data_IF_210235333533
#
_entry.id   IF_210235333533
#
_cell.length_a   1.000
_cell.length_b   1.000
_cell.length_c   1.000
_cell.angle_alpha   90.00
_cell.angle_beta   90.00
_cell.angle_gamma   90.00
#
_symmetry.space_group_name_H-M   'P 1'
#
loop_
_entity.id
_entity.type
_entity.pdbx_description
1 polymer ?
#
# COMPACT_ATOMS: atom_id res chain seq x y z
N UNK A 1 -10.14 -74.67 -1.46
CA UNK A 1 -10.24 -72.90 -1.16
C UNK A 1 -9.66 -71.71 -1.94
N UNK A 2 -8.96 -71.74 -2.70
CA UNK A 2 -8.48 -70.40 -3.23
C UNK A 2 -9.15 -69.40 -4.14
N UNK A 3 -10.22 -70.20 -4.44
CA UNK A 3 -11.13 -68.89 -5.25
C UNK A 3 -12.06 -68.67 -4.54
N UNK A 4 -12.54 -69.19 -3.58
CA UNK A 4 -13.77 -67.83 -3.19
C UNK A 4 -12.73 -66.76 -2.11
N UNK A 5 -11.69 -67.20 -2.12
CA UNK A 5 -10.74 -65.89 -1.31
C UNK A 5 -10.63 -64.48 -2.50
N UNK A 6 -10.35 -65.18 -3.22
CA UNK A 6 -9.78 -64.37 -4.90
C UNK A 6 -11.49 -63.63 -5.04
N UNK A 7 -12.02 -63.81 -5.11
CA UNK A 7 -13.45 -63.43 -5.33
C UNK A 7 -14.26 -62.16 -4.17
N UNK A 8 -13.47 -62.59 -2.93
CA UNK A 8 -13.26 -61.78 -1.61
C UNK A 8 -12.71 -60.71 -1.95
N UNK A 9 -11.61 -60.81 -2.50
CA UNK A 9 -10.73 -59.57 -2.55
C UNK A 9 -11.11 -58.73 -3.75
N UNK A 10 -11.61 -59.40 -4.57
CA UNK A 10 -12.36 -58.67 -5.88
C UNK A 10 -13.41 -57.67 -5.64
N UNK A 11 -14.37 -58.08 -4.53
CA UNK A 11 -15.12 -57.37 -3.96
C UNK A 11 -15.16 -56.26 -3.31
N UNK A 12 -13.53 -56.14 -2.32
CA UNK A 12 -13.39 -55.43 -2.01
C UNK A 12 -12.65 -53.85 -2.60
N UNK A 13 -12.06 -54.51 -3.52
CA UNK A 13 -11.31 -53.29 -4.45
C UNK A 13 -12.22 -53.01 -4.85
N UNK A 14 -13.64 -53.19 -5.93
CA UNK A 14 -14.30 -52.34 -6.55
C UNK A 14 -14.70 -50.94 -5.05
N UNK A 15 -15.32 -51.27 -3.89
CA UNK A 15 -15.78 -50.01 -3.27
C UNK A 15 -15.10 -49.27 -3.20
N UNK A 16 -13.80 -48.86 -3.47
CA UNK A 16 -12.79 -47.54 -3.10
C UNK A 16 -13.23 -46.43 -4.27
N UNK A 17 -13.93 -46.75 -5.13
CA UNK A 17 -13.99 -45.55 -6.28
C UNK A 17 -15.24 -44.85 -5.91
N UNK A 18 -15.39 -44.39 -4.88
CA UNK A 18 -16.63 -43.43 -4.47
C UNK A 18 -15.57 -42.17 -4.68
N UNK A 19 -15.16 -42.07 -5.66
CA UNK A 19 -15.33 -40.39 -6.29
C UNK A 19 -15.97 -39.40 -5.72
N UNK A 20 -15.42 -38.34 -4.49
CA UNK A 20 -15.99 -37.51 -4.07
C UNK A 20 -16.04 -36.62 -5.17
N UNK A 21 -17.92 -37.18 -5.78
CA UNK A 21 -18.10 -35.68 -6.50
C UNK A 21 -18.45 -34.96 -5.51
N UNK A 22 -17.75 -33.81 -5.03
CA UNK A 22 -18.78 -32.84 -4.80
C UNK A 22 -20.02 -32.67 -5.64
N UNK A 23 -20.70 -32.85 -4.68
CA UNK A 23 -22.17 -32.47 -5.07
C UNK A 23 -21.98 -30.69 -5.43
N UNK A 24 -22.09 -30.44 -6.47
CA UNK A 24 -22.06 -29.14 -7.50
C UNK A 24 -23.78 -28.89 -7.28
N UNK A 25 -23.76 -28.27 -6.05
CA UNK A 25 -24.66 -27.75 -5.30
C UNK A 25 -25.15 -26.41 -6.50
N UNK A 26 -26.58 -26.17 -6.62
CA UNK A 26 -26.82 -24.50 -7.33
C UNK A 26 -26.55 -23.91 -6.59
N UNK A 27 -25.44 -23.11 -7.21
CA UNK A 27 -25.20 -22.00 -6.50
C UNK A 27 -24.74 -20.42 -7.43
N UNK A 28 -24.70 -19.33 -7.18
CA UNK A 28 -24.50 -18.44 -7.92
C UNK A 28 -23.05 -18.30 -6.72
N UNK A 29 -21.90 -17.38 -8.19
CA UNK A 29 -20.42 -16.85 -7.93
C UNK A 29 -20.64 -15.71 -8.25
N UNK A 30 -20.53 -14.54 -7.32
CA UNK A 30 -20.62 -13.07 -7.23
C UNK A 30 -18.89 -12.77 -6.64
N UNK A 31 -18.56 -11.27 -7.51
CA UNK A 31 -17.63 -10.69 -6.53
C UNK A 31 -18.24 -9.51 -6.50
N UNK A 32 -17.88 -8.84 -4.98
CA UNK A 32 -18.25 -7.13 -4.48
C UNK A 32 -16.61 -6.89 -4.07
N UNK A 33 -17.15 -5.76 -4.92
CA UNK A 33 -15.96 -4.38 -4.23
C UNK A 33 -16.20 -3.60 -3.78
N UNK A 34 -15.51 -3.18 -3.05
CA UNK A 34 -15.67 -1.73 -2.09
C UNK A 34 -14.54 -0.99 -2.63
N UNK A 35 -14.46 -0.09 -2.28
CA UNK A 35 -13.40 1.59 -2.21
C UNK A 35 -13.60 2.50 -1.25
N UNK A 36 -12.52 3.13 -0.86
CA UNK A 36 -12.53 3.90 0.35
C UNK A 36 -11.47 4.86 -0.12
N UNK A 37 -11.42 6.12 -0.37
CA UNK A 37 -10.53 7.63 -0.14
C UNK A 37 -10.35 7.48 1.67
N UNK A 38 -8.72 8.17 2.01
CA UNK A 38 -8.70 8.36 3.48
C UNK A 38 -7.77 9.47 3.45
N UNK A 39 -8.08 10.50 3.82
CA UNK A 39 -7.04 11.62 3.95
C UNK A 39 -5.73 11.25 5.20
N UNK A 40 -4.40 11.17 4.80
CA UNK A 40 -3.40 10.58 5.88
C UNK A 40 -3.33 11.39 7.03
N UNK A 41 -3.27 10.98 8.09
CA UNK A 41 -2.64 12.14 9.56
C UNK A 41 -1.26 11.99 9.73
N UNK A 42 -1.05 10.87 8.86
CA UNK A 42 0.72 10.89 9.50
C UNK A 42 1.34 11.18 7.60
N UNK A 43 2.22 12.19 7.44
CA UNK A 43 3.16 11.98 6.07
C UNK A 43 4.77 12.15 6.48
N UNK A 44 5.12 10.83 6.13
CA UNK A 44 6.94 10.89 5.97
C UNK A 44 7.67 11.24 4.98
N UNK A 45 8.52 12.50 5.15
CA UNK A 45 9.03 13.20 4.19
C UNK A 45 10.55 12.47 3.93
N UNK A 46 11.51 12.45 2.87
CA UNK A 46 12.86 12.20 2.55
C UNK A 46 13.43 13.68 1.90
N UNK A 47 14.65 14.13 2.93
CA UNK A 47 15.14 15.39 2.64
C UNK A 47 16.57 14.97 2.71
N UNK A 48 17.23 15.30 1.56
CA UNK A 48 18.55 14.98 1.41
C UNK A 48 19.54 16.00 1.53
N UNK A 49 20.63 15.73 2.29
CA UNK A 49 21.55 17.05 2.51
C UNK A 49 22.83 16.99 1.65
N UNK A 50 23.98 18.02 1.26
CA UNK A 50 25.15 17.35 0.75
C UNK A 50 26.36 18.19 1.23
N UNK A 51 27.45 18.33 1.06
CA UNK A 51 28.20 19.41 1.32
C UNK A 51 29.79 19.16 0.57
N UNK A 52 30.71 19.61 0.60
CA UNK A 52 31.74 19.53 -0.12
C UNK A 52 32.99 19.01 0.80
N UNK A 53 32.90 18.75 2.20
CA UNK A 53 33.76 18.10 3.05
C UNK A 53 32.50 17.96 4.50
N UNK A 54 33.57 16.91 4.93
CA UNK A 54 32.50 16.55 6.37
C UNK A 54 32.19 17.25 7.70
N UNK A 55 32.93 18.23 7.61
CA UNK A 55 32.87 19.30 8.59
C UNK A 55 31.75 19.89 8.52
N UNK A 56 31.08 21.00 6.81
CA UNK A 56 30.37 21.68 6.51
C UNK A 56 29.00 20.46 6.41
N UNK A 57 29.32 19.18 5.65
CA UNK A 57 28.14 18.37 6.41
C UNK A 57 27.68 17.94 7.74
N UNK A 58 28.56 18.08 8.42
CA UNK A 58 27.72 18.01 10.03
C UNK A 58 27.45 19.46 10.31
N UNK A 59 27.65 20.57 9.82
CA UNK A 59 26.95 22.15 10.19
C UNK A 59 25.64 21.80 9.57
N UNK A 60 25.68 21.58 8.35
CA UNK A 60 24.26 20.60 7.60
C UNK A 60 23.11 20.25 8.20
N UNK A 61 24.14 18.83 8.67
CA UNK A 61 22.82 18.19 9.42
C UNK A 61 22.39 18.99 10.61
N UNK A 62 23.01 19.56 11.45
CA UNK A 62 22.87 20.47 12.51
C UNK A 62 22.06 21.48 12.49
N UNK A 63 21.76 22.13 11.07
CA UNK A 63 20.94 23.21 10.54
C UNK A 63 19.62 22.37 10.30
N UNK A 64 19.74 20.96 9.68
CA UNK A 64 18.46 20.71 9.17
C UNK A 64 17.95 20.10 10.61
N UNK A 65 18.18 19.58 11.71
CA UNK A 65 17.77 19.09 12.86
C UNK A 65 17.18 20.56 13.63
N UNK A 66 17.87 21.76 13.86
CA UNK A 66 17.57 22.90 14.30
C UNK A 66 16.05 23.17 13.47
N UNK A 67 15.76 23.39 11.86
CA UNK A 67 14.70 23.77 11.20
C UNK A 67 13.97 22.28 11.77
N UNK A 68 13.69 21.39 12.00
CA UNK A 68 12.89 20.63 11.64
C UNK A 68 12.67 20.92 13.30
N UNK A 69 12.99 20.59 14.31
CA UNK A 69 13.11 21.26 15.72
C UNK A 69 11.96 22.17 15.46
N UNK A 70 11.91 23.25 15.27
CA UNK A 70 11.88 24.99 15.30
C UNK A 70 10.32 24.93 14.81
N UNK A 71 9.96 23.60 13.30
CA UNK A 71 9.15 23.47 13.44
C UNK A 71 7.96 22.06 13.38
N UNK A 72 8.23 21.81 15.14
CA UNK A 72 8.25 21.01 15.79
C UNK A 72 7.63 19.23 15.74
N UNK A 73 8.87 18.69 14.75
CA UNK A 73 9.40 17.75 14.37
C UNK A 73 10.21 17.16 15.86
N UNK A 74 10.10 16.11 16.20
CA UNK A 74 10.79 15.49 17.08
C UNK A 74 12.03 14.48 16.89
N UNK A 75 12.89 14.72 17.27
CA UNK A 75 14.47 14.36 17.10
C UNK A 75 13.85 12.70 16.83
N UNK A 76 13.35 12.05 17.42
CA UNK A 76 12.73 10.42 17.62
C UNK A 76 12.18 10.63 16.32
N UNK A 77 11.55 11.33 15.91
CA UNK A 77 10.60 11.76 14.53
C UNK A 77 11.83 11.52 13.28
N UNK A 78 12.88 11.75 13.40
CA UNK A 78 13.80 12.03 12.48
C UNK A 78 14.96 10.95 12.64
N UNK A 79 14.72 10.13 10.93
CA UNK A 79 15.65 8.64 10.68
C UNK A 79 16.40 8.69 9.81
N UNK A 80 17.69 8.68 10.14
CA UNK A 80 18.95 8.04 9.09
C UNK A 80 18.24 6.89 8.00
N UNK A 81 18.68 7.44 6.85
CA UNK A 81 18.14 6.75 5.69
C UNK A 81 19.84 6.24 5.04
N UNK A 82 20.80 6.99 4.86
CA UNK A 82 21.90 6.76 4.18
C UNK A 82 22.43 7.68 3.96
N UNK A 83 24.27 7.37 3.63
CA UNK A 83 25.25 8.28 3.61
C UNK A 83 26.08 7.72 2.29
N UNK A 84 25.86 8.76 1.36
CA UNK A 84 27.06 8.60 0.32
C UNK A 84 28.53 9.75 0.08
N UNK A 85 29.17 9.17 -0.47
CA UNK A 85 30.38 10.10 -0.79
C UNK A 85 30.68 9.77 -2.23
N UNK A 86 30.52 11.08 -3.20
CA UNK A 86 30.73 10.30 -4.42
C UNK A 86 32.89 10.74 -4.53
N UNK A 87 33.30 9.83 -4.80
CA UNK A 87 34.50 9.51 -4.60
C UNK A 87 35.65 9.47 -6.47
N UNK A 88 34.52 9.98 -7.52
CA UNK A 88 34.96 9.88 -8.86
C UNK A 88 34.64 11.83 -9.23
N UNK A 89 34.36 12.51 -8.20
CA UNK A 89 34.18 13.86 -8.35
C UNK A 89 35.46 14.69 -7.62
N UNK A 90 35.97 15.38 -8.68
CA UNK A 90 37.10 16.18 -7.85
C UNK A 90 37.44 16.67 -6.80
N UNK A 91 36.24 17.61 -6.49
CA UNK A 91 36.01 17.69 -4.96
C UNK A 91 35.32 16.19 -4.35
N UNK A 92 35.60 15.79 -2.85
CA UNK A 92 34.82 14.67 -2.73
C UNK A 92 33.48 15.72 -2.06
N UNK A 93 32.22 15.07 -2.54
CA UNK A 93 30.63 15.29 -2.70
C UNK A 93 30.36 14.62 -1.62
N UNK A 94 29.76 14.63 -0.59
CA UNK A 94 29.29 13.90 0.33
C UNK A 94 27.57 14.50 0.51
N UNK A 95 26.37 12.85 0.77
CA UNK A 95 25.39 13.48 1.17
C UNK A 95 25.07 12.37 2.39
N UNK A 96 23.71 12.88 2.53
CA UNK A 96 22.68 12.33 3.94
C UNK A 96 21.78 12.25 3.49
N UNK A 97 20.77 10.67 3.57
CA UNK A 97 19.43 10.79 3.73
C UNK A 97 19.03 10.79 4.44
N UNK A 98 17.54 11.56 5.52
CA UNK A 98 16.82 11.22 6.34
C UNK A 98 15.51 11.40 5.85
N UNK A 99 14.45 10.65 6.72
CA UNK A 99 13.36 11.30 6.82
C UNK A 99 12.28 11.21 7.74
N UNK A 100 11.77 11.79 8.00
CA UNK A 100 11.10 12.94 9.37
C UNK A 100 9.35 12.61 9.22
N UNK A 101 9.04 12.70 10.43
CA UNK A 101 7.30 12.67 10.20
C UNK A 101 6.94 13.85 10.49
N UNK A 102 5.90 14.44 9.96
CA UNK A 102 5.03 15.76 9.74
C UNK A 102 3.61 15.35 9.75
N UNK A 103 2.95 15.83 10.87
CA UNK A 103 1.45 15.69 11.12
C UNK A 103 0.40 16.79 10.84
N UNK A 104 1.20 17.85 10.49
CA UNK A 104 0.10 18.90 9.67
C UNK A 104 -0.17 19.54 8.54
N UNK A 105 -0.83 19.67 7.42
CA UNK A 105 -0.37 20.71 6.41
C UNK A 105 0.30 22.38 6.60
N UNK A 106 -0.35 23.06 7.78
CA UNK A 106 0.09 24.31 8.27
C UNK A 106 1.77 24.31 8.45
N UNK A 107 2.32 23.31 8.80
CA UNK A 107 3.47 23.32 9.80
C UNK A 107 4.41 22.98 8.37
N UNK A 108 4.17 22.72 6.93
CA UNK A 108 4.64 21.80 5.96
C UNK A 108 5.41 23.15 4.77
N UNK A 109 4.30 24.45 4.57
CA UNK A 109 5.07 25.10 3.84
C UNK A 109 6.11 26.04 4.44
N UNK A 110 5.95 25.97 5.79
CA UNK A 110 7.40 26.51 6.90
C UNK A 110 8.38 25.72 6.30
N UNK A 111 8.55 24.56 6.94
CA UNK A 111 9.84 23.19 6.69
C UNK A 111 10.23 23.28 5.49
N UNK A 112 9.76 23.95 4.45
CA UNK A 112 9.95 23.96 2.83
C UNK A 112 10.24 24.96 2.56
N UNK A 113 10.28 26.07 3.00
CA UNK A 113 10.66 27.55 2.94
C UNK A 113 12.07 27.41 3.72
N UNK A 114 11.82 27.26 4.88
CA UNK A 114 13.03 27.52 5.75
C UNK A 114 14.47 26.32 5.40
N UNK A 115 13.98 25.20 4.72
CA UNK A 115 15.04 24.08 4.21
C UNK A 115 15.09 24.51 2.58
N UNK A 116 14.45 25.41 1.63
CA UNK A 116 14.94 26.01 0.31
C UNK A 116 16.35 26.19 0.71
N UNK A 117 17.16 25.41 0.59
CA UNK A 117 18.65 25.99 0.78
C UNK A 117 19.43 25.29 0.52
N UNK A 118 20.75 26.14 -0.45
CA UNK A 118 21.52 25.76 -1.43
C UNK A 118 22.03 23.77 -0.82
N UNK A 119 22.36 23.87 0.20
CA UNK A 119 23.02 22.63 0.76
C UNK A 119 21.52 21.28 1.39
N UNK A 120 20.21 21.57 0.62
CA UNK A 120 19.31 20.82 0.91
C UNK A 120 19.55 20.07 -1.12
N UNK A 121 19.24 18.66 -1.41
CA UNK A 121 19.44 17.90 -2.67
C UNK A 121 17.94 17.61 -2.82
N UNK A 122 17.02 17.05 -1.57
CA UNK A 122 15.62 16.84 -2.49
C UNK A 122 15.33 17.06 -0.85
N UNK A 123 13.94 17.14 -1.31
CA UNK A 123 12.73 17.38 -0.24
C UNK A 123 11.71 16.66 -0.78
N UNK A 124 10.80 15.34 -0.51
CA UNK A 124 9.91 14.86 -1.12
C UNK A 124 8.92 13.99 -0.32
N UNK A 125 7.96 13.53 -0.64
CA UNK A 125 7.02 13.26 -0.01
C UNK A 125 7.60 11.42 -0.08
N UNK A 126 8.03 10.84 1.04
CA UNK A 126 7.81 9.19 0.91
C UNK A 126 7.27 8.14 0.76
N UNK A 127 6.29 8.53 1.82
CA UNK A 127 5.17 8.18 2.13
C UNK A 127 3.60 8.63 2.76
N UNK A 128 2.61 8.36 3.10
CA UNK A 128 1.45 8.85 3.43
C UNK A 128 0.77 7.61 4.81
N UNK A 129 0.50 7.85 5.37
CA UNK A 129 -0.30 7.23 6.59
C UNK A 129 -1.25 7.52 7.23
N UNK A 130 -2.15 6.41 7.42
CA UNK A 130 -3.00 6.69 8.43
C UNK A 130 -2.92 6.09 10.10
N UNK A 131 -3.11 6.02 10.95
CA UNK A 131 -3.03 5.81 12.71
C UNK A 131 -4.31 4.76 12.57
N UNK A 132 -5.07 4.63 11.47
CA UNK A 132 -6.65 4.28 11.60
C UNK A 132 -6.64 3.34 10.54
N UNK A 133 -5.52 2.87 9.51
CA UNK A 133 -5.64 2.39 8.35
C UNK A 133 -6.03 0.84 8.89
N UNK A 134 -5.68 0.22 9.89
CA UNK A 134 -6.69 -1.04 10.13
C UNK A 134 -8.06 -1.05 10.01
N UNK A 135 -8.83 0.01 10.51
CA UNK A 135 -10.03 -0.11 10.61
C UNK A 135 -10.59 0.74 9.46
N UNK A 136 -10.36 1.07 8.52
CA UNK A 136 -10.65 1.66 7.12
C UNK A 136 -10.28 -0.06 6.60
N UNK A 137 -9.46 -0.61 6.13
CA UNK A 137 -9.38 -1.89 5.60
C UNK A 137 -10.50 -3.22 6.03
N UNK A 138 -10.71 -3.14 7.34
CA UNK A 138 -11.63 -3.13 7.88
C UNK A 138 -12.77 -3.04 7.42
N UNK A 139 -13.26 -1.48 7.33
CA UNK A 139 -14.49 -1.14 6.96
C UNK A 139 -14.67 -1.96 5.49
N UNK A 140 -13.67 -1.28 4.69
CA UNK A 140 -13.59 -1.18 2.66
C UNK A 140 -14.18 -2.98 2.57
N UNK A 141 -13.23 -4.13 3.75
CA UNK A 141 -13.70 -5.46 3.63
C UNK A 141 -15.17 -5.73 3.62
N UNK A 142 -15.83 -5.29 4.59
CA UNK A 142 -16.96 -5.67 5.12
C UNK A 142 -17.93 -4.91 3.73
N UNK A 143 -17.51 -3.88 3.80
CA UNK A 143 -18.41 -3.12 2.34
C UNK A 143 -18.39 -4.13 0.91
N UNK A 144 -17.28 -4.62 0.69
CA UNK A 144 -17.27 -5.46 -0.27
C UNK A 144 -18.03 -6.88 0.38
N UNK A 145 -18.17 -7.54 1.38
CA UNK A 145 -19.05 -8.81 0.82
C UNK A 145 -20.38 -8.21 1.06
N UNK A 146 -20.66 -6.79 1.59
CA UNK A 146 -22.17 -6.59 1.26
C UNK A 146 -22.67 -6.42 0.53
N UNK A 147 -21.42 -5.73 -0.88
CA UNK A 147 -21.81 -5.65 -2.37
C UNK A 147 -21.93 -6.88 -2.73
N UNK A 148 -21.36 -8.06 -2.30
CA UNK A 148 -21.17 -8.90 -2.66
C UNK A 148 -22.34 -10.16 -2.46
N UNK A 149 -23.12 -9.84 -1.71
CA UNK A 149 -24.74 -10.20 -1.04
C UNK A 149 -25.47 -9.72 -2.30
N UNK A 150 -25.67 -8.18 -1.75
CA UNK A 150 -26.23 -7.38 -2.41
C UNK A 150 -26.58 -7.79 -3.88
N UNK A 151 -25.57 -8.15 -4.69
CA UNK A 151 -25.01 -8.68 -6.28
C UNK A 151 -25.61 -10.27 -6.53
N UNK A 152 -25.77 -10.95 -5.52
CA UNK A 152 -26.17 -12.50 -5.20
C UNK A 152 -28.22 -11.86 -5.55
N UNK A 153 -28.58 -11.43 -4.65
CA UNK A 153 -29.74 -11.05 -4.25
C UNK A 153 -30.64 -10.33 -5.22
N UNK A 154 -29.84 -9.32 -6.34
CA UNK A 154 -30.58 -8.40 -7.14
C UNK A 154 -30.94 -9.47 -8.48
N UNK A 155 -29.49 -10.07 -8.90
CA UNK A 155 -29.24 -11.22 -10.18
C UNK A 155 -30.28 -12.47 -9.84
N UNK A 156 -30.38 -12.95 -8.59
CA UNK A 156 -31.50 -13.98 -8.50
C UNK A 156 -32.96 -13.60 -8.33
N UNK A 157 -33.10 -12.34 -7.80
CA UNK A 157 -34.50 -12.32 -7.81
C UNK A 157 -34.96 -11.94 -9.32
N UNK A 158 -34.10 -11.22 -9.92
CA UNK A 158 -34.42 -10.89 -11.82
C UNK A 158 -35.16 -12.01 -12.31
N UNK A 159 -34.38 -13.50 -11.70
CA UNK A 159 -34.45 -14.83 -12.74
C UNK A 159 -35.80 -15.08 -11.71
N UNK A 160 -36.43 -15.22 -10.73
CA UNK A 160 -37.72 -15.40 -9.80
C UNK A 160 -36.85 -16.42 -8.32
N UNK A 161 -35.70 -16.30 -8.75
CA UNK A 161 -34.37 -17.49 -7.58
C UNK A 161 -34.20 -16.57 -6.59
N UNK A 162 -34.23 -17.32 -4.57
CA UNK A 162 -33.64 -16.74 -4.11
C UNK A 162 -32.38 -16.78 -3.68
N UNK A 163 -31.35 -15.51 -3.01
CA UNK A 163 -29.78 -16.36 -2.56
C UNK A 163 -30.42 -17.02 -1.16
N UNK A 164 -29.28 -18.17 -1.04
CA UNK A 164 -29.60 -18.97 0.47
C UNK A 164 -28.24 -19.04 0.91
N UNK A 165 -27.68 -19.91 1.60
CA UNK A 165 -26.62 -20.07 2.37
C UNK A 165 -25.66 -19.80 2.06
N UNK A 166 -24.61 -18.94 2.70
CA UNK A 166 -23.31 -18.30 2.39
C UNK A 166 -22.07 -20.01 1.88
N UNK A 167 -22.25 -20.39 0.87
CA UNK A 167 -20.81 -21.54 0.48
C UNK A 167 -19.90 -21.18 0.77
N UNK A 168 -19.17 -20.37 0.02
CA UNK A 168 -18.20 -19.74 0.16
C UNK A 168 -17.69 -18.38 0.42
N UNK A 169 -16.12 -17.94 0.50
CA UNK A 169 -16.23 -16.32 0.88
C UNK A 169 -14.27 -16.42 0.51
N UNK A 170 -13.97 -16.11 -0.30
CA UNK A 170 -12.95 -15.76 -0.68
C UNK A 170 -12.04 -14.43 -0.43
N UNK A 171 -11.25 -13.74 0.14
CA UNK A 171 -10.59 -12.42 -0.53
C UNK A 171 -9.64 -12.82 -1.29
N UNK A 172 -10.35 -11.75 -2.03
CA UNK A 172 -8.96 -11.62 -3.55
C UNK A 172 -7.92 -10.41 -3.18
N UNK A 173 -6.85 -11.38 -3.21
CA UNK A 173 -5.31 -10.51 -3.01
C UNK A 173 -5.26 -9.50 -4.16
N UNK A 174 -5.76 -8.19 -3.99
CA UNK A 174 -4.78 -7.68 -5.04
C UNK A 174 -3.95 -6.90 -4.08
N UNK A 175 -2.72 -7.79 -5.02
CA UNK A 175 -0.99 -7.09 -4.47
C UNK A 175 -1.38 -5.30 -4.73
N UNK A 176 -2.12 -4.73 -5.23
CA UNK A 176 -1.59 -3.29 -5.87
C UNK A 176 -2.47 -2.55 -4.59
N UNK A 177 -3.17 -2.98 -3.86
CA UNK A 177 -4.29 -2.19 -2.83
C UNK A 177 -3.07 -2.00 -1.54
N UNK A 178 -2.45 -3.10 -0.79
CA UNK A 178 -1.08 -3.29 0.50
C UNK A 178 -0.21 -2.49 0.00
N UNK A 179 0.34 -2.43 -1.47
CA UNK A 179 1.57 -1.63 -1.87
C UNK A 179 1.44 -0.36 -1.56
N UNK A 180 1.40 0.12 -0.36
CA UNK A 180 2.08 2.16 -0.55
C UNK A 180 2.88 1.91 -1.66
N UNK A 181 2.98 2.59 -2.64
CA UNK A 181 3.88 2.86 -3.64
C UNK A 181 4.54 3.78 -3.59
N UNK A 182 5.96 3.96 -2.98
CA UNK A 182 6.00 5.17 -2.18
C UNK A 182 6.33 5.88 -3.90
N UNK A 183 6.23 7.45 -3.46
CA UNK A 183 5.79 8.30 -4.41
C UNK A 183 7.22 8.59 -5.48
N UNK A 184 7.99 8.07 -4.92
CA UNK A 184 9.56 7.85 -5.99
C UNK A 184 9.26 6.61 -7.00
N UNK A 185 8.92 5.85 -7.07
CA UNK A 185 8.35 5.06 -7.81
C UNK A 185 7.29 5.27 -8.92
N UNK A 186 6.23 5.82 -8.19
CA UNK A 186 5.57 6.63 -9.13
C UNK A 186 6.31 8.14 -10.20
N UNK A 187 7.18 8.47 -9.61
CA UNK A 187 7.70 9.55 -10.56
C UNK A 187 8.71 8.81 -11.17
N UNK A 188 9.22 7.98 -11.25
CA UNK A 188 10.28 7.23 -12.28
C UNK A 188 9.45 6.57 -13.21
N UNK A 189 7.97 6.66 -13.71
CA UNK A 189 7.20 6.15 -14.55
C UNK A 189 6.92 7.80 -15.41
N UNK A 190 6.83 8.78 -14.70
CA UNK A 190 6.83 10.19 -15.23
C UNK A 190 8.80 10.68 -15.78
N UNK A 191 9.62 10.38 -14.86
CA UNK A 191 10.35 11.05 -15.02
C UNK A 191 11.82 9.90 -15.78
N UNK A 192 10.82 9.50 -17.59
CA UNK A 192 11.87 9.28 -18.70
C UNK A 192 12.23 11.16 -19.11
N UNK A 193 11.48 12.13 -18.42
CA UNK A 193 12.00 13.33 -18.76
C UNK A 193 12.47 14.21 -17.63
N UNK A 194 13.87 14.02 -17.47
CA UNK A 194 14.72 15.04 -16.14
C UNK A 194 15.68 15.34 -17.32
N UNK A 195 15.36 15.92 -17.78
CA UNK A 195 16.83 17.14 -18.30
C UNK A 195 17.02 18.40 -17.12
N UNK A 196 18.02 18.44 -17.32
CA UNK A 196 18.18 19.92 -16.34
C UNK A 196 18.01 21.31 -16.74
N UNK A 197 16.72 21.88 -15.50
CA UNK A 197 17.32 23.10 -16.09
C UNK A 197 16.41 23.94 -15.09
N UNK A 198 17.16 24.79 -14.40
CA UNK A 198 16.43 26.04 -12.86
C UNK A 198 14.94 26.60 -13.24
N UNK A 199 14.00 25.57 -13.24
CA UNK A 199 12.61 25.66 -12.46
C UNK A 199 12.64 26.23 -10.96
N UNK A 200 12.08 26.95 -10.42
CA UNK A 200 11.38 26.53 -8.87
C UNK A 200 10.75 25.44 -8.88
N UNK A 201 10.74 24.81 -8.21
CA UNK A 201 10.29 23.42 -7.80
C UNK A 201 9.23 24.23 -7.29
N UNK A 202 7.83 24.08 -8.09
CA UNK A 202 6.63 24.49 -7.34
C UNK A 202 6.35 22.81 -6.29
N UNK A 203 6.38 23.78 -5.35
CA UNK A 203 6.09 22.18 -4.17
C UNK A 203 4.85 22.48 -3.88
N UNK A 204 3.69 22.53 -4.70
CA UNK A 204 2.06 22.39 -4.33
C UNK A 204 1.69 21.05 -3.63
N UNK A 205 1.09 21.47 -2.40
CA UNK A 205 0.64 20.86 -1.23
C UNK A 205 -0.60 20.76 -1.37
N UNK A 206 -1.43 21.41 -2.21
CA UNK A 206 -2.83 21.45 -2.48
C UNK A 206 -3.16 19.30 -2.96
N UNK A 207 -2.08 18.89 -3.37
CA UNK A 207 -2.12 17.58 -3.87
C UNK A 207 -1.25 16.53 -3.17
N UNK A 208 -1.50 16.51 -1.61
CA UNK A 208 -0.82 15.39 -1.02
C UNK A 208 -2.21 14.14 -1.08
N UNK A 209 -1.87 12.89 -2.16
CA UNK A 209 -2.99 12.18 -2.67
C UNK A 209 -3.73 11.28 -1.14
N UNK A 210 -4.69 11.28 -1.22
CA UNK A 210 -5.80 10.34 -0.20
C UNK A 210 -5.01 8.86 -0.46
N UNK A 211 -5.24 8.47 0.88
CA UNK A 211 -5.12 6.91 0.86
C UNK A 211 -5.95 6.34 0.10
N UNK A 212 -5.85 5.22 -1.23
CA UNK A 212 -6.68 4.75 -1.41
C UNK A 212 -6.79 3.20 -1.27
N UNK A 213 -7.85 2.80 -0.81
CA UNK A 213 -8.31 1.49 -0.18
C UNK A 213 -9.59 0.52 -1.67
N UNK A 214 -8.97 -0.40 -1.79
CA UNK A 214 -9.66 -1.28 -2.81
C UNK A 214 -9.92 -2.63 -2.40
N UNK A 215 -10.52 -2.97 -2.14
CA UNK A 215 -10.96 -4.71 -1.77
C UNK A 215 -12.17 -5.56 -2.52
N UNK A 216 -11.60 -6.81 -2.97
CA UNK A 216 -12.88 -7.44 -3.74
C UNK A 216 -12.95 -8.85 -2.79
N UNK A 217 -14.49 -9.33 -3.32
CA UNK A 217 -14.43 -10.02 -2.23
C UNK A 217 -15.39 -11.41 -3.11
N UNK A 218 -14.34 -12.45 -3.15
CA UNK A 218 -15.06 -13.59 -4.24
C UNK A 218 -16.58 -14.33 -3.34
N UNK A 219 -18.02 -14.52 -3.79
CA UNK A 219 -18.50 -15.52 -2.31
C UNK A 219 -19.72 -16.02 -3.26
N UNK A 220 -19.58 -17.51 -2.81
CA UNK A 220 -20.81 -18.29 -3.69
C UNK A 220 -21.45 -18.82 -2.35
N UNK A 221 -23.03 -18.35 -2.93
CA UNK A 221 -24.26 -18.26 -2.27
C UNK A 221 -24.92 -20.26 -3.04
N UNK A 222 -25.43 -20.48 -2.28
CA UNK A 222 -26.83 -21.60 -2.45
C UNK A 222 -27.97 -20.57 -3.24
N UNK A 223 -28.59 -21.56 -4.60
CA UNK A 223 -29.96 -20.68 -4.94
C UNK A 223 -30.56 -21.53 -4.73
N UNK A 224 -31.94 -20.74 -4.12
CA UNK A 224 -32.98 -21.51 -3.62
C UNK A 224 -34.49 -21.32 -4.66
#
# INVERSE_FOLDING_TARGET
>A
MKLKHFLLIGILTLGSFVNAQEVKKNAIEVTGVAEMEVEPDEIIFSVGIKADNKNDLADNEKKLFETLKNAGVKNEDIKFKSMYQNIYSKTAKFSKNYQFKASTKSSLSKIFEDLNQKWVTSLNIAEVKSTKIADFRKAVKINALKAAKEKADYLLESMGKKTGSVLEIVEIEDYTSDMIMPAAYKGRMNSVQLEMADAPVDYSFDNIENIKLKYSIKTRYEIL
#
